data_IF_125743526987
#
_entry.id   IF_125743526987
#
_cell.length_a   1.000
_cell.length_b   1.000
_cell.length_c   1.000
_cell.angle_alpha   90.00
_cell.angle_beta   90.00
_cell.angle_gamma   90.00
#
_symmetry.space_group_name_H-M   'P 1'
#
loop_
_entity.id
_entity.type
_entity.pdbx_description
1 polymer ?
#
# COMPACT_ATOMS: atom_id res chain seq x y z
N UNK A 1 -13.07 -23.56 -0.71
CA UNK A 1 -11.70 -22.47 -0.37
C UNK A 1 -12.41 -20.90 -0.86
N UNK A 2 -11.44 -20.02 -0.17
CA UNK A 2 -11.59 -18.67 -0.10
C UNK A 2 -11.13 -18.39 -1.13
N UNK A 3 -11.82 -17.07 -2.02
CA UNK A 3 -11.16 -16.82 -3.46
C UNK A 3 -9.98 -16.63 -2.81
N UNK A 4 -8.87 -16.22 -4.14
CA UNK A 4 -7.80 -15.31 -3.85
C UNK A 4 -8.20 -13.83 -3.93
N UNK A 5 -7.03 -13.09 -3.02
CA UNK A 5 -7.23 -11.72 -3.08
C UNK A 5 -6.18 -11.22 -3.40
N UNK A 6 -5.73 -10.11 -4.14
CA UNK A 6 -4.77 -9.21 -4.30
C UNK A 6 -5.33 -8.14 -3.44
N UNK A 7 -3.77 -7.57 -3.34
CA UNK A 7 -3.82 -6.21 -2.38
C UNK A 7 -3.25 -4.62 -3.74
N UNK A 8 -3.80 -4.50 -4.16
CA UNK A 8 -3.39 -3.31 -5.29
C UNK A 8 -3.27 -2.35 -5.42
N UNK A 9 -4.72 -1.75 -4.71
CA UNK A 9 -5.12 -0.66 -3.95
C UNK A 9 -5.84 -0.71 -2.80
N UNK A 10 -5.71 0.35 -1.72
CA UNK A 10 -6.43 0.27 -0.84
C UNK A 10 -7.72 0.13 -0.66
N UNK A 11 -8.95 0.16 -1.61
CA UNK A 11 -9.96 0.58 -1.56
C UNK A 11 -10.58 -1.61 -1.98
N UNK A 12 -9.42 -2.17 -2.05
CA UNK A 12 -9.72 -3.80 -2.28
C UNK A 12 -10.23 -4.68 -0.84
N UNK A 13 -9.36 -3.66 -0.23
CA UNK A 13 -9.98 -4.54 1.32
C UNK A 13 -11.67 -3.52 2.04
N UNK A 14 -12.35 -4.18 2.67
CA UNK A 14 -13.51 -3.45 3.38
C UNK A 14 -12.39 -3.19 4.62
N UNK A 15 -13.54 -2.53 5.16
CA UNK A 15 -13.28 -1.94 6.51
C UNK A 15 -13.17 -3.23 7.48
N UNK A 16 -13.64 -4.41 7.98
CA UNK A 16 -13.57 -5.32 8.66
C UNK A 16 -12.16 -6.54 7.94
N UNK A 17 -12.02 -6.14 6.73
CA UNK A 17 -10.48 -6.77 6.44
C UNK A 17 -9.52 -5.89 7.24
N UNK A 18 -9.53 -4.72 6.97
CA UNK A 18 -8.62 -3.81 7.43
C UNK A 18 -8.77 -3.88 9.50
N UNK A 19 -9.66 -3.69 10.05
CA UNK A 19 -10.01 -4.20 11.12
C UNK A 19 -9.17 -5.49 11.36
N UNK A 20 -9.67 -6.57 10.72
CA UNK A 20 -9.11 -7.97 11.10
C UNK A 20 -7.24 -7.57 11.22
N UNK A 21 -6.64 -7.36 9.72
CA UNK A 21 -5.59 -6.95 9.56
C UNK A 21 -4.36 -5.65 10.48
N UNK A 22 -5.28 -4.72 10.80
CA UNK A 22 -4.61 -3.95 12.02
C UNK A 22 -4.30 -5.24 13.61
N UNK A 23 -5.19 -5.49 13.98
CA UNK A 23 -5.13 -6.06 15.12
C UNK A 23 -4.58 -7.42 14.89
N UNK A 24 -4.20 -8.33 13.78
CA UNK A 24 -3.16 -9.07 13.57
C UNK A 24 -2.04 -8.60 13.43
N UNK A 25 -2.05 -7.33 13.01
CA UNK A 25 -0.92 -7.01 12.82
C UNK A 25 -0.24 -5.97 14.12
N UNK A 26 -0.99 -5.48 14.60
CA UNK A 26 -0.48 -5.21 16.24
C UNK A 26 -0.07 -6.78 17.38
N UNK A 27 -0.89 -7.77 16.69
CA UNK A 27 -0.51 -8.82 17.51
C UNK A 27 0.74 -9.88 17.27
N UNK A 28 1.38 -9.60 16.01
CA UNK A 28 2.33 -10.15 15.89
C UNK A 28 3.68 -8.82 15.87
N UNK A 29 3.45 -7.74 15.90
CA UNK A 29 4.07 -6.94 16.48
C UNK A 29 4.77 -7.63 18.18
N UNK A 30 3.43 -7.37 18.80
CA UNK A 30 3.67 -7.25 20.06
C UNK A 30 5.00 -9.07 20.54
N UNK A 31 4.46 -10.00 19.88
CA UNK A 31 5.40 -11.37 19.81
C UNK A 31 6.53 -11.00 19.51
N UNK A 32 6.41 -10.52 18.04
CA UNK A 32 8.12 -10.33 17.91
C UNK A 32 9.25 -9.25 18.83
N UNK A 33 8.15 -8.15 19.42
CA UNK A 33 8.93 -7.29 20.18
C UNK A 33 9.26 -8.09 21.57
N UNK A 34 8.70 -9.03 22.14
CA UNK A 34 9.00 -10.02 23.15
C UNK A 34 10.11 -11.16 22.91
N UNK A 35 10.18 -11.04 21.40
CA UNK A 35 10.87 -12.25 21.49
C UNK A 35 10.32 -13.64 20.85
N UNK A 36 8.86 -13.95 20.67
CA UNK A 36 8.18 -14.65 20.40
C UNK A 36 8.38 -15.31 19.00
N UNK A 37 8.77 -16.54 18.46
CA UNK A 37 8.38 -17.28 17.44
C UNK A 37 7.21 -17.30 16.73
N UNK A 38 6.95 -16.68 15.90
CA UNK A 38 5.99 -16.86 15.21
C UNK A 38 5.98 -16.97 13.47
N UNK A 39 5.90 -18.53 13.01
CA UNK A 39 6.49 -18.58 11.80
C UNK A 39 5.83 -19.54 11.13
N UNK A 40 4.40 -18.82 10.70
CA UNK A 40 3.25 -19.32 9.75
C UNK A 40 3.44 -19.15 8.35
N UNK A 41 4.46 -19.07 7.45
CA UNK A 41 4.55 -18.72 6.39
C UNK A 41 5.80 -19.55 5.96
N UNK A 42 6.27 -20.54 6.85
CA UNK A 42 7.22 -21.66 6.79
C UNK A 42 7.47 -22.12 5.41
N UNK A 43 8.23 -22.42 4.45
CA UNK A 43 8.50 -22.33 3.37
C UNK A 43 7.98 -22.40 2.26
N UNK A 44 7.81 -20.70 2.68
CA UNK A 44 6.59 -20.01 1.91
C UNK A 44 7.51 -18.75 1.18
N UNK A 45 7.30 -18.95 0.24
CA UNK A 45 8.26 -18.07 -1.05
C UNK A 45 7.59 -16.24 -1.55
N UNK A 46 8.23 -15.71 -0.99
CA UNK A 46 7.55 -14.03 -1.62
C UNK A 46 8.79 -13.82 -2.71
N UNK A 47 8.22 -13.70 -3.81
CA UNK A 47 8.83 -13.04 -5.01
C UNK A 47 9.00 -11.45 -5.13
N UNK A 48 9.97 -10.49 -5.12
CA UNK A 48 10.19 -8.95 -4.79
C UNK A 48 10.30 -8.27 -5.99
N UNK A 49 9.43 -7.97 -7.07
CA UNK A 49 9.55 -6.89 -8.24
C UNK A 49 10.09 -5.74 -8.46
N UNK A 50 11.20 -5.08 -8.87
CA UNK A 50 11.22 -3.69 -8.55
C UNK A 50 11.49 -3.01 -9.59
N UNK A 51 10.98 -2.16 -10.43
CA UNK A 51 11.27 -1.34 -11.45
C UNK A 51 11.86 0.02 -10.99
N UNK A 52 11.30 0.49 -9.72
CA UNK A 52 11.62 1.65 -8.99
C UNK A 52 12.82 1.18 -7.78
N UNK A 53 13.65 1.39 -7.73
CA UNK A 53 14.14 1.41 -6.40
C UNK A 53 13.71 1.97 -5.09
N UNK A 54 13.92 1.12 -3.99
CA UNK A 54 13.60 1.38 -2.57
C UNK A 54 14.20 0.53 -1.70
N UNK A 55 14.76 1.24 -0.61
CA UNK A 55 15.31 0.55 0.75
C UNK A 55 14.38 -0.03 1.50
N UNK A 56 13.28 0.97 1.92
CA UNK A 56 12.36 0.93 2.97
C UNK A 56 11.17 -0.15 2.56
N UNK A 57 10.93 -0.56 1.67
CA UNK A 57 9.94 -1.00 0.70
C UNK A 57 10.52 -2.31 0.85
N UNK A 58 11.72 -2.92 0.01
CA UNK A 58 12.46 -3.86 0.12
C UNK A 58 12.76 -4.32 1.24
N UNK A 59 13.45 -3.66 2.04
CA UNK A 59 13.66 -3.98 3.88
C UNK A 59 12.50 -4.55 4.86
N UNK A 60 11.30 -3.74 4.74
CA UNK A 60 9.84 -3.96 5.01
C UNK A 60 9.78 -5.37 4.81
N UNK A 61 9.28 -5.43 3.71
CA UNK A 61 8.82 -6.55 3.03
C UNK A 61 9.99 -8.51 3.36
N UNK A 62 11.20 -8.19 2.81
CA UNK A 62 12.44 -9.08 2.95
C UNK A 62 12.23 -9.72 4.72
N UNK A 63 12.59 -8.76 5.69
CA UNK A 63 12.41 -8.89 7.26
C UNK A 63 11.00 -9.25 7.09
N UNK A 64 10.09 -8.97 7.34
CA UNK A 64 8.66 -9.53 7.09
C UNK A 64 8.52 -10.90 7.40
N UNK A 65 9.01 -11.00 5.75
CA UNK A 65 9.02 -12.89 5.33
C UNK A 65 9.55 -13.44 6.14
N UNK A 66 10.83 -12.45 6.60
CA UNK A 66 11.82 -13.85 7.04
C UNK A 66 11.06 -14.07 8.58
N UNK A 67 10.63 -13.31 9.18
CA UNK A 67 10.06 -12.53 10.23
C UNK A 67 8.91 -13.80 10.73
N UNK A 68 8.18 -14.15 9.54
CA UNK A 68 7.07 -14.78 9.69
C UNK A 68 7.22 -16.63 8.90
N UNK A 69 8.89 -16.70 8.88
CA UNK A 69 9.59 -17.90 8.67
C UNK A 69 9.52 -18.29 7.36
N UNK A 70 9.47 -17.17 6.18
CA UNK A 70 9.20 -17.26 5.03
C UNK A 70 10.60 -17.13 4.53
N UNK A 71 10.96 -17.21 2.71
CA UNK A 71 12.08 -16.33 2.20
C UNK A 71 11.60 -15.74 1.29
N UNK A 72 12.29 -14.49 0.97
CA UNK A 72 11.73 -13.35 -0.40
C UNK A 72 13.26 -12.84 -1.41
N UNK A 73 12.45 -13.43 -2.36
CA UNK A 73 13.63 -13.28 -3.71
C UNK A 73 13.64 -11.92 -4.41
N UNK A 74 14.78 -11.42 -3.78
CA UNK A 74 14.60 -10.01 -4.96
C UNK A 74 15.09 -10.10 -6.32
N UNK A 75 13.96 -9.31 -7.26
CA UNK A 75 13.85 -9.13 -8.78
C UNK A 75 14.13 -7.43 -9.52
N UNK A 76 15.06 -7.03 -9.60
CA UNK A 76 15.30 -6.26 -10.23
C UNK A 76 15.07 -6.43 -11.75
N UNK A 77 13.95 -5.50 -12.41
CA UNK A 77 13.71 -5.46 -13.64
C UNK A 77 15.21 -5.46 -14.44
N UNK A 78 15.44 -4.33 -14.32
CA UNK A 78 16.68 -3.98 -15.28
C UNK A 78 17.74 -5.25 -15.58
N UNK A 79 17.64 -6.75 -14.62
CA UNK A 79 18.18 -7.78 -14.76
C UNK A 79 17.65 -8.79 -14.76
N UNK A 80 16.47 -8.72 -15.28
CA UNK A 80 15.06 -9.86 -15.62
C UNK A 80 14.60 -9.41 -17.41
N UNK A 81 14.14 -10.31 -17.52
CA UNK A 81 13.14 -10.93 -18.57
C UNK A 81 12.61 -9.97 -18.96
N UNK A 82 11.92 -9.34 -17.79
CA UNK A 82 10.67 -7.75 -17.46
C UNK A 82 11.33 -6.97 -18.39
N UNK A 83 12.52 -6.87 -18.39
CA UNK A 83 13.41 -5.15 -18.70
C UNK A 83 13.83 -5.69 -20.07
N UNK A 84 14.07 -6.82 -20.60
CA UNK A 84 13.91 -7.26 -22.00
C UNK A 84 12.87 -7.64 -23.17
N UNK A 85 11.41 -7.00 -22.56
CA UNK A 85 10.63 -6.92 -23.07
C UNK A 85 9.24 -8.06 -23.18
N UNK A 86 9.40 -9.31 -21.95
CA UNK A 86 9.16 -10.36 -21.51
C UNK A 86 7.24 -9.61 -21.42
N UNK A 87 6.33 -9.74 -21.95
CA UNK A 87 5.21 -9.42 -21.83
C UNK A 87 4.67 -9.68 -19.79
N UNK A 88 4.41 -8.92 -18.99
CA UNK A 88 3.84 -9.14 -18.12
C UNK A 88 2.84 -9.82 -17.28
N UNK A 89 2.02 -10.16 -18.16
CA UNK A 89 1.66 -11.29 -17.88
C UNK A 89 1.81 -13.32 -18.28
N UNK A 90 2.70 -13.01 -19.25
CA UNK A 90 3.59 -14.61 -19.27
C UNK A 90 4.84 -14.10 -18.09
N UNK A 91 5.30 -13.30 -17.35
CA UNK A 91 6.05 -13.62 -16.45
C UNK A 91 5.17 -13.90 -15.04
N UNK A 92 4.15 -13.21 -15.09
CA UNK A 92 3.09 -13.59 -14.04
C UNK A 92 2.67 -15.10 -13.94
N UNK A 93 2.06 -15.47 -14.84
CA UNK A 93 1.97 -16.98 -15.34
C UNK A 93 3.42 -17.39 -14.52
N UNK A 94 4.25 -17.23 -15.19
CA UNK A 94 5.75 -17.90 -14.91
C UNK A 94 6.12 -17.79 -13.21
N UNK A 95 6.20 -16.56 -12.94
CA UNK A 95 6.61 -16.63 -11.69
C UNK A 95 5.53 -17.14 -10.40
N UNK A 96 4.46 -16.73 -10.97
CA UNK A 96 3.05 -17.16 -10.09
C UNK A 96 3.61 -18.64 -9.56
N UNK A 97 3.86 -19.56 -10.58
CA UNK A 97 4.58 -21.10 -10.65
C UNK A 97 5.22 -21.88 -9.47
N UNK A 98 5.95 -20.58 -9.12
CA UNK A 98 7.70 -20.79 -8.57
C UNK A 98 7.42 -20.13 -7.05
N UNK A 99 6.35 -19.40 -6.88
CA UNK A 99 6.12 -18.77 -5.86
C UNK A 99 4.63 -18.81 -5.12
N UNK A 100 4.90 -18.41 -3.88
CA UNK A 100 3.80 -18.25 -2.89
C UNK A 100 3.11 -16.82 -2.87
N UNK A 101 3.83 -16.20 -3.24
CA UNK A 101 3.08 -14.51 -3.08
C UNK A 101 4.39 -13.71 -3.91
N UNK A 102 3.45 -12.25 -4.57
CA UNK A 102 4.52 -11.71 -5.20
C UNK A 102 4.01 -10.30 -4.95
N UNK A 103 4.86 -9.41 -4.85
CA UNK A 103 5.47 -8.03 -4.58
C UNK A 103 5.76 -7.16 -5.84
N UNK A 104 4.83 -6.18 -5.63
CA UNK A 104 5.58 -4.99 -7.30
C UNK A 104 5.58 -3.87 -7.32
N UNK A 105 6.65 -3.29 -7.24
CA UNK A 105 6.55 -2.24 -7.12
C UNK A 105 6.91 -1.16 -8.74
N UNK A 106 6.41 -0.79 -9.39
CA UNK A 106 6.26 -0.50 -10.63
C UNK A 106 6.06 0.93 -10.85
N UNK A 107 5.93 1.55 -12.61
CA UNK A 107 5.31 2.93 -12.27
C UNK A 107 3.42 2.44 -12.54
N UNK A 108 3.38 2.04 -13.61
CA UNK A 108 1.65 1.96 -14.19
C UNK A 108 1.41 1.09 -13.09
N UNK A 109 0.04 1.59 -12.72
CA UNK A 109 -0.93 0.66 -12.16
C UNK A 109 -1.71 -0.46 -12.84
N UNK A 110 -1.75 -0.14 -14.40
CA UNK A 110 -1.95 -1.51 -15.12
C UNK A 110 -1.00 -2.35 -15.13
N UNK A 111 0.09 -2.37 -14.92
CA UNK A 111 0.87 -2.97 -15.30
C UNK A 111 1.05 -3.98 -14.33
N UNK A 112 1.00 -3.92 -12.76
CA UNK A 112 0.38 -4.72 -11.51
C UNK A 112 -0.92 -4.97 -11.43
N UNK A 113 -1.97 -4.77 -12.31
CA UNK A 113 -3.38 -5.03 -12.70
C UNK A 113 -2.94 -5.98 -13.60
N UNK A 114 -2.75 -6.24 -14.60
CA UNK A 114 -2.78 -7.24 -15.89
C UNK A 114 -1.53 -8.48 -14.90
N UNK A 115 -0.67 -8.25 -14.23
CA UNK A 115 -0.23 -9.21 -13.72
C UNK A 115 -0.72 -10.26 -12.84
N UNK A 116 -1.24 -8.86 -12.30
CA UNK A 116 -2.63 -9.83 -11.24
C UNK A 116 -3.98 -10.71 -11.95
N UNK A 117 -4.05 -10.18 -12.64
CA UNK A 117 -5.11 -11.28 -13.52
C UNK A 117 -4.64 -12.16 -14.10
N UNK A 118 -3.27 -12.49 -14.30
CA UNK A 118 -2.56 -13.74 -14.88
C UNK A 118 -1.75 -14.56 -13.90
N UNK A 119 -2.02 -14.10 -12.40
CA UNK A 119 -1.34 -14.85 -11.32
C UNK A 119 -2.01 -15.60 -10.98
N UNK A 120 -1.58 -17.27 -10.33
CA UNK A 120 -2.65 -17.42 -9.56
C UNK A 120 -2.00 -17.45 -7.76
N UNK A 121 -1.01 -16.93 -7.22
CA UNK A 121 -0.86 -16.09 -6.67
C UNK A 121 -1.23 -14.93 -5.75
N UNK A 122 -1.13 -14.38 -4.80
CA UNK A 122 -1.42 -12.79 -4.22
C UNK A 122 -0.66 -12.03 -4.66
N UNK A 123 -0.95 -10.99 -4.95
CA UNK A 123 -0.26 -9.56 -5.66
C UNK A 123 -0.21 -8.92 -4.72
N UNK A 124 0.86 -7.94 -4.31
CA UNK A 124 0.57 -6.89 -3.19
C UNK A 124 0.85 -5.98 -4.03
N UNK A 125 0.56 -4.36 -4.07
CA UNK A 125 1.18 -3.21 -4.54
C UNK A 125 2.39 -2.77 -3.98
N UNK A 126 3.50 -2.65 -4.11
CA UNK A 126 4.36 -2.16 -3.32
C UNK A 126 4.42 -0.54 -3.57
N UNK A 127 4.27 -0.45 -4.62
CA UNK A 127 3.91 1.33 -5.02
C UNK A 127 3.65 1.45 -6.05
N UNK A 128 2.69 2.21 -6.34
CA UNK A 128 2.77 2.84 -8.36
C UNK A 128 2.78 4.10 -7.93
N UNK A 129 2.50 4.87 -9.11
CA UNK A 129 2.71 6.25 -9.38
C UNK A 129 1.19 6.12 -9.24
N UNK A 130 -0.11 5.56 -9.08
CA UNK A 130 -1.44 5.99 -8.65
C UNK A 130 -1.40 5.76 -6.79
N UNK A 131 -0.82 4.80 -6.82
CA UNK A 131 -1.12 4.34 -5.34
C UNK A 131 0.14 3.66 -4.44
N UNK A 132 -0.02 3.76 -2.65
CA UNK A 132 1.05 3.45 -2.38
C UNK A 132 -0.11 2.61 -0.87
N UNK A 133 -0.60 1.78 -1.31
CA UNK A 133 -1.31 1.46 -0.21
C UNK A 133 -0.85 0.67 1.23
N UNK A 134 -0.10 0.02 1.20
CA UNK A 134 1.07 -0.56 2.11
C UNK A 134 1.73 0.65 3.01
N UNK A 135 1.96 1.75 2.39
CA UNK A 135 2.60 2.85 3.47
C UNK A 135 0.96 3.31 4.23
N UNK A 136 0.07 3.64 3.31
CA UNK A 136 -0.94 4.55 4.19
C UNK A 136 -1.57 3.23 5.49
N UNK A 137 -1.28 2.26 4.95
CA UNK A 137 -2.11 1.11 5.98
C UNK A 137 -0.72 1.15 7.54
N UNK A 138 0.53 1.98 6.92
CA UNK A 138 1.20 1.57 8.27
C UNK A 138 1.17 3.11 8.72
N UNK A 139 0.80 4.01 8.05
CA UNK A 139 0.28 5.02 9.25
C UNK A 139 -0.76 5.25 9.76
N UNK A 140 -1.94 4.66 9.23
CA UNK A 140 -3.60 4.29 9.69
C UNK A 140 -3.16 3.45 11.29
N UNK A 141 -2.22 2.31 10.93
CA UNK A 141 -1.76 1.62 12.09
C UNK A 141 -0.59 2.63 13.63
N UNK A 142 -0.40 3.56 12.41
CA UNK A 142 0.80 3.91 13.68
C UNK A 142 -0.61 5.13 14.31
N UNK A 143 -1.23 5.41 13.81
CA UNK A 143 -2.36 6.36 14.06
C UNK A 143 -3.09 5.45 15.26
N UNK A 144 -3.42 4.56 14.98
CA UNK A 144 -4.39 3.50 15.65
C UNK A 144 -3.59 3.27 17.41
N UNK A 145 -2.04 2.66 16.85
CA UNK A 145 -1.78 2.54 18.22
C UNK A 145 -1.66 4.05 19.03
N UNK A 146 -1.10 5.27 18.48
CA UNK A 146 -1.03 6.64 19.14
C UNK A 146 -2.19 7.51 19.92
N UNK A 147 -3.37 7.04 19.22
CA UNK A 147 -4.57 8.11 19.34
C UNK A 147 -6.15 7.10 19.47
N UNK A 148 -5.60 5.33 19.10
CA UNK A 148 -7.51 4.93 18.91
C UNK A 148 -7.83 5.07 17.27
N UNK A 149 -9.12 4.65 17.53
CA UNK A 149 -9.60 4.45 16.23
C UNK A 149 -9.51 6.22 15.18
N UNK A 150 -9.19 5.55 14.38
CA UNK A 150 -9.59 7.00 13.11
C UNK A 150 -10.16 6.81 12.89
N UNK A 151 -11.61 6.31 12.54
CA UNK A 151 -13.05 6.64 12.41
C UNK A 151 -13.88 7.87 13.32
N UNK A 152 -14.38 8.86 12.15
CA UNK A 152 -14.54 10.18 12.55
C UNK A 152 -13.19 11.29 13.16
N UNK A 153 -12.03 10.91 12.54
CA UNK A 153 -11.06 11.96 12.65
C UNK A 153 -11.00 12.59 11.68
N UNK A 154 -10.27 13.66 11.54
CA UNK A 154 -9.66 14.35 10.48
C UNK A 154 -7.84 14.62 10.29
N UNK A 155 -7.83 14.18 8.73
CA UNK A 155 -6.55 13.50 8.23
C UNK A 155 -6.66 15.30 7.49
N UNK A 156 -5.57 16.08 7.60
CA UNK A 156 -4.85 16.84 6.66
C UNK A 156 -3.62 16.53 5.82
N UNK A 157 -4.04 16.02 4.59
CA UNK A 157 -2.82 15.77 3.11
C UNK A 157 -2.77 17.40 2.84
N UNK A 158 -1.30 17.67 2.86
CA UNK A 158 -0.58 19.11 2.54
C UNK A 158 0.59 18.80 1.30
N UNK A 159 0.74 19.04 0.19
CA UNK A 159 1.21 19.13 -1.16
C UNK A 159 0.59 18.47 -2.07
N UNK A 160 1.28 17.70 -3.13
CA UNK A 160 0.65 17.20 -4.52
C UNK A 160 -0.24 16.02 -4.49
N UNK A 161 -0.56 15.82 -5.23
CA UNK A 161 -1.75 15.04 -5.40
C UNK A 161 -1.45 13.92 -6.10
N UNK A 162 -0.50 13.06 -5.61
CA UNK A 162 0.20 11.89 -5.89
C UNK A 162 -0.11 10.53 -5.28
N UNK A 163 0.38 9.24 -5.46
CA UNK A 163 -0.05 8.33 -5.14
C UNK A 163 -0.74 8.48 -3.62
N UNK A 164 0.83 8.81 -2.86
CA UNK A 164 0.28 8.80 -1.08
C UNK A 164 -1.48 9.53 -1.16
N UNK A 165 -1.65 11.03 -1.78
CA UNK A 165 -3.08 11.75 -1.34
C UNK A 165 -4.21 10.56 -2.12
N UNK A 166 -4.05 10.30 -3.18
CA UNK A 166 -5.06 8.86 -3.88
C UNK A 166 -5.07 7.75 -2.66
N UNK A 167 -3.97 7.25 -2.30
CA UNK A 167 -4.32 6.32 -1.41
C UNK A 167 -4.94 6.83 0.28
N UNK A 168 -4.71 8.18 0.12
CA UNK A 168 -5.59 8.44 1.49
C UNK A 168 -7.00 8.89 1.22
N UNK A 169 -7.45 9.25 0.13
CA UNK A 169 -8.96 9.46 -0.09
C UNK A 169 -9.62 8.13 -0.30
N UNK A 170 -8.85 7.08 -0.65
CA UNK A 170 -9.62 5.61 -0.89
C UNK A 170 -9.33 5.19 1.17
N UNK A 171 -8.44 5.87 1.88
CA UNK A 171 -8.24 5.21 3.03
C UNK A 171 -9.16 5.96 4.24
N UNK A 172 -9.73 7.26 3.47
CA UNK A 172 -11.09 7.76 4.02
C UNK A 172 -11.92 7.46 3.84
N UNK A 173 -12.53 7.16 2.85
CA UNK A 173 -13.94 6.27 2.08
C UNK A 173 -14.01 4.64 3.26
N UNK A 174 -13.13 4.11 3.10
CA UNK A 174 -13.06 2.80 3.26
C UNK A 174 -13.25 2.51 5.17
N UNK A 175 -12.58 3.43 5.59
CA UNK A 175 -12.35 3.89 6.49
C UNK A 175 -13.51 4.93 7.76
N UNK A 176 -13.84 5.44 7.17
CA UNK A 176 -15.22 6.61 7.85
C UNK A 176 -14.40 7.61 8.52
N UNK A 177 -13.45 8.19 7.78
CA UNK A 177 -12.93 9.50 8.66
C UNK A 177 -13.04 10.59 7.77
N UNK A 178 -12.26 11.47 7.79
CA UNK A 178 -12.35 12.93 7.02
C UNK A 178 -10.98 13.58 6.76
N UNK A 179 -11.03 13.19 5.62
CA UNK A 179 -9.35 13.83 4.38
C UNK A 179 -9.78 15.47 3.99
N UNK A 180 -9.07 16.29 4.86
CA UNK A 180 -8.98 17.73 4.33
C UNK A 180 -7.28 17.75 3.06
N UNK A 181 -7.54 18.55 1.85
CA UNK A 181 -6.53 18.26 1.26
C UNK A 181 -6.36 19.92 0.65
N UNK A 182 -4.80 19.76 1.05
CA UNK A 182 -4.40 21.55 0.27
C UNK A 182 -3.11 20.93 -0.55
N UNK A 183 -3.56 20.92 -1.97
CA UNK A 183 -2.67 21.12 -3.05
C UNK A 183 -2.33 22.05 -3.62
N UNK A 184 -0.81 22.38 -3.97
CA UNK A 184 -0.58 23.94 -4.96
C UNK A 184 -1.01 23.68 -6.13
N UNK A 185 -1.28 24.76 -6.97
CA UNK A 185 -1.38 25.25 -7.91
C UNK A 185 -1.02 24.38 -9.38
N UNK A 186 -1.58 23.44 -10.03
CA UNK A 186 -1.29 22.20 -11.08
C UNK A 186 -0.86 21.17 -10.30
N UNK A 187 -0.96 20.72 -9.53
CA UNK A 187 -0.79 19.53 -8.62
C UNK A 187 -2.01 19.20 -7.67
N UNK A 188 -2.99 19.75 -8.14
CA UNK A 188 -4.53 19.41 -8.04
C UNK A 188 -4.54 17.30 -7.84
N UNK A 189 -5.59 16.77 -6.81
CA UNK A 189 -5.66 15.57 -6.73
C UNK A 189 -6.70 15.44 -7.96
N UNK A 190 -6.53 13.97 -8.80
CA UNK A 190 -7.25 13.77 -10.29
C UNK A 190 -8.27 13.19 -9.79
N UNK A 191 -9.31 14.07 -9.45
CA UNK A 191 -10.97 13.44 -9.15
C UNK A 191 -11.55 12.17 -10.23
N UNK A 192 -11.09 11.94 -11.24
CA UNK A 192 -11.14 10.92 -12.06
C UNK A 192 -10.90 9.24 -11.08
N UNK A 193 -9.66 9.31 -10.51
CA UNK A 193 -8.84 8.26 -9.54
C UNK A 193 -9.37 7.58 -8.88
N UNK A 194 -10.24 8.67 -8.19
CA UNK A 194 -10.77 8.44 -6.38
C UNK A 194 -12.32 8.42 -6.30
N UNK A 195 -13.00 9.03 -7.23
CA UNK A 195 -14.30 8.26 -8.12
C UNK A 195 -15.23 8.75 -6.66
N UNK A 196 -16.27 8.07 -5.93
CA UNK A 196 -17.04 8.19 -4.82
C UNK A 196 -16.14 8.55 -3.70
N UNK A 197 -15.36 8.11 -3.56
CA UNK A 197 -14.22 8.47 -2.48
C UNK A 197 -14.03 10.02 -2.27
N UNK A 198 -14.69 11.16 -3.47
CA UNK A 198 -14.37 12.02 -2.99
C UNK A 198 -15.32 12.61 -1.80
N UNK A 199 -16.29 12.13 -1.47
CA UNK A 199 -17.42 11.97 -0.48
C UNK A 199 -16.64 12.44 1.18
N UNK A 200 -16.00 11.82 1.45
CA UNK A 200 -14.81 12.30 2.69
C UNK A 200 -13.97 13.21 2.21
N UNK A 201 -13.38 13.64 1.20
CA UNK A 201 -12.69 14.52 1.02
C UNK A 201 -13.13 15.89 0.70
N UNK A 202 -12.27 17.50 1.66
CA UNK A 202 -12.83 18.57 1.34
C UNK A 202 -11.19 19.46 1.08
N UNK A 203 -11.20 20.21 0.26
CA UNK A 203 -10.09 21.04 -0.72
C UNK A 203 -10.10 22.27 0.12
N UNK A 204 -9.39 22.01 0.33
CA UNK A 204 -8.65 24.03 0.76
C UNK A 204 -7.41 24.73 0.02
N UNK A 205 -7.70 26.21 -0.52
CA UNK A 205 -6.53 26.56 -0.64
C UNK A 205 -5.40 27.30 0.04
N UNK A 206 -5.78 27.33 1.61
CA UNK A 206 -4.55 27.46 2.42
C UNK A 206 -4.32 26.33 3.50
N UNK A 207 -3.10 25.78 3.00
CA UNK A 207 -2.99 24.63 3.76
C UNK A 207 -2.78 24.78 5.76
N UNK A 208 -2.73 26.05 6.24
CA UNK A 208 -3.13 26.34 7.44
C UNK A 208 -4.78 25.91 7.90
N UNK A 209 -5.58 26.51 6.74
CA UNK A 209 -7.08 25.90 7.08
C UNK A 209 -7.41 24.61 6.49
N UNK A 210 -6.32 24.23 6.03
CA UNK A 210 -6.60 22.33 6.23
C UNK A 210 -6.15 21.90 7.63
N UNK A 211 -5.48 22.03 7.84
CA UNK A 211 -4.64 22.06 8.76
C UNK A 211 -5.70 22.15 10.40
N UNK A 212 -6.33 23.46 10.47
CA UNK A 212 -7.20 23.64 11.82
C UNK A 212 -7.60 22.48 12.10
N UNK A 213 -7.78 22.30 13.48
CA UNK A 213 -8.66 20.95 13.97
C UNK A 213 -8.41 19.44 13.74
N UNK A 214 -7.39 19.65 13.15
CA UNK A 214 -6.80 17.72 12.10
C UNK A 214 -6.36 17.02 13.25
N UNK A 215 -6.33 15.37 13.41
CA UNK A 215 -6.20 14.55 14.33
C UNK A 215 -4.78 14.28 13.41
N UNK A 216 -4.36 14.07 12.51
CA UNK A 216 -3.16 13.90 11.91
C UNK A 216 -2.47 14.74 10.38
N UNK A 217 -1.86 15.30 10.64
CA UNK A 217 -1.12 16.00 9.64
C UNK A 217 -0.19 15.24 8.72
N UNK A 218 -0.12 15.15 7.55
CA UNK A 218 0.94 14.33 6.81
C UNK A 218 0.74 15.38 5.29
N UNK A 219 1.89 14.74 4.78
CA UNK A 219 2.82 14.87 3.69
C UNK A 219 4.13 14.63 2.94
N UNK A 220 4.06 14.57 1.95
CA UNK A 220 5.03 13.74 1.27
C UNK A 220 5.97 14.77 0.73
N UNK A 221 7.50 14.02 0.02
CA UNK A 221 8.55 15.17 -0.95
C UNK A 221 7.62 15.49 -1.98
N UNK A 222 7.77 16.75 -2.46
CA UNK A 222 7.32 17.68 -3.65
C UNK A 222 7.73 17.10 -5.14
N UNK A 223 8.80 16.28 -4.61
CA UNK A 223 9.40 15.46 -6.15
C UNK A 223 9.32 14.18 -5.95
N UNK A 224 8.54 12.90 -6.63
CA UNK A 224 8.70 11.70 -6.52
C UNK A 224 8.51 10.79 -7.57
#
# INVERSE_FOLDING_TARGET
MTALRHYLQFKDFSREDYEYVFRRAKWIKDKFKRYEPYHPLFDRTLVMIFEKASTRTRLSFEAGMQQLGGSAIYLNTRDSQLGRGEPVEDAAQVMSRMSDLVMIRTFEQDTIERFAANSRVPVINGLTNQYHPCQILADILTFIEHRGSIKGRTVAWIGDGNNMCNTWVQAAEVLDFNLHVSTPSGYAVDTSLVGEAVRRMKLFADPMEACAGADLVTTDVWTS
#
